data_IF_705991873513
#
_entry.id   IF_705991873513
#
_cell.length_a   1.000
_cell.length_b   1.000
_cell.length_c   1.000
_cell.angle_alpha   90.00
_cell.angle_beta   90.00
_cell.angle_gamma   90.00
#
_symmetry.space_group_name_H-M   'P 1'
#
loop_
_entity.id
_entity.type
_entity.pdbx_description
1 polymer ?
#
# COMPACT_ATOMS: atom_id res chain seq x y z
N UNK A 1 14.57 14.53 10.84
CA UNK A 1 12.94 13.91 10.36
C UNK A 1 12.35 15.01 9.72
N UNK A 2 12.79 15.17 8.68
CA UNK A 2 11.86 16.11 8.12
C UNK A 2 10.78 16.02 7.52
N UNK A 3 9.74 16.77 8.61
CA UNK A 3 7.94 16.58 7.96
C UNK A 3 7.50 15.94 7.05
N UNK A 4 7.35 14.81 6.81
CA UNK A 4 6.79 13.64 6.44
C UNK A 4 5.09 13.73 7.77
N UNK A 5 3.94 14.29 6.86
CA UNK A 5 2.60 14.41 7.54
C UNK A 5 2.34 13.08 6.69
N UNK A 6 2.48 11.77 7.84
CA UNK A 6 1.72 10.51 6.90
C UNK A 6 0.06 11.06 7.28
N UNK A 7 -0.93 10.37 5.88
CA UNK A 7 -2.34 10.46 6.65
C UNK A 7 -2.58 9.70 7.76
N UNK A 8 -3.44 9.87 8.62
CA UNK A 8 -4.06 9.36 10.20
C UNK A 8 -4.32 7.79 9.32
N UNK A 9 -5.52 7.91 8.46
CA UNK A 9 -5.78 6.45 7.62
C UNK A 9 -5.75 6.82 5.87
N UNK A 10 -5.67 5.82 5.16
CA UNK A 10 -5.56 5.96 3.30
C UNK A 10 -6.43 4.83 3.25
N UNK A 11 -7.41 5.14 2.53
CA UNK A 11 -8.23 3.90 1.56
C UNK A 11 -7.05 3.20 0.58
N UNK A 12 -7.10 1.86 0.52
CA UNK A 12 -6.44 1.52 -0.83
C UNK A 12 -7.70 0.43 -1.42
N UNK A 13 -8.74 0.46 -0.98
CA UNK A 13 -9.45 -0.65 -1.80
C UNK A 13 -11.07 -0.46 -0.96
N UNK A 14 -11.43 -0.65 -2.21
CA UNK A 14 -13.54 -0.69 -1.67
C UNK A 14 -14.31 -1.46 -2.87
N UNK A 15 -14.76 -2.40 -2.02
CA UNK A 15 -15.88 -3.33 -3.31
C UNK A 15 -17.36 -2.88 -2.43
N UNK A 16 -18.03 -2.71 -4.09
CA UNK A 16 -19.44 -2.40 -3.79
C UNK A 16 -20.31 -3.75 -3.62
N UNK A 17 -20.71 -4.28 -2.85
CA UNK A 17 -21.58 -5.82 -2.49
C UNK A 17 -22.61 -5.72 -2.91
N UNK A 18 -23.79 -6.32 -3.53
CA UNK A 18 -25.39 -6.40 -3.50
C UNK A 18 -25.46 -7.57 -2.94
N UNK A 19 -26.75 -7.36 -1.68
CA UNK A 19 -26.81 -8.91 -1.09
C UNK A 19 -28.78 -9.18 -1.11
N UNK A 20 -28.80 -10.60 -1.33
CA UNK A 20 -30.04 -10.68 -0.60
C UNK A 20 -30.38 -10.44 0.71
N UNK A 21 -31.78 -10.93 0.94
CA UNK A 21 -31.94 -10.63 2.34
C UNK A 21 -31.62 -12.02 2.95
N UNK A 22 -30.71 -12.11 4.19
CA UNK A 22 -30.09 -13.28 4.56
C UNK A 22 -28.65 -13.72 3.83
N UNK A 23 -28.25 -13.06 2.95
CA UNK A 23 -27.16 -13.95 1.98
C UNK A 23 -25.66 -13.16 2.74
N UNK A 24 -25.12 -14.17 2.79
CA UNK A 24 -23.72 -13.46 3.34
C UNK A 24 -22.61 -13.70 2.39
N UNK A 25 -21.92 -12.71 1.85
CA UNK A 25 -20.71 -12.89 1.15
C UNK A 25 -19.47 -12.29 1.62
N UNK A 26 -17.81 -13.14 1.77
CA UNK A 26 -16.89 -12.96 1.49
C UNK A 26 -16.11 -12.46 0.73
N UNK A 27 -15.38 -10.89 1.03
CA UNK A 27 -15.01 -10.07 0.19
C UNK A 27 -13.02 -10.52 0.52
N UNK A 28 -12.44 -10.14 -0.44
CA UNK A 28 -10.66 -10.18 -0.21
C UNK A 28 -10.41 -9.13 -0.84
N UNK A 29 -9.92 -7.95 -0.47
CA UNK A 29 -9.08 -7.17 -0.35
C UNK A 29 -7.17 -7.49 -0.14
N UNK A 30 -6.20 -8.09 -1.53
CA UNK A 30 -5.04 -8.09 -1.56
C UNK A 30 -4.51 -6.96 -1.83
N UNK A 31 -3.64 -7.52 0.09
CA UNK A 31 -2.60 -6.42 0.73
C UNK A 31 -1.24 -6.29 -0.14
N UNK A 32 -1.02 -5.17 -0.98
CA UNK A 32 0.73 -5.49 -1.64
C UNK A 32 1.34 -4.08 -0.96
N UNK A 33 2.96 -4.61 -1.47
CA UNK A 33 3.71 -3.14 -0.61
C UNK A 33 3.80 -1.69 -0.84
N UNK A 34 3.02 -1.91 -2.35
CA UNK A 34 2.56 -0.87 -2.96
C UNK A 34 1.52 -0.09 -2.35
N UNK A 35 0.78 -0.46 -1.42
CA UNK A 35 -0.47 0.05 -0.63
C UNK A 35 -0.07 0.54 0.89
N UNK A 36 1.40 0.31 1.31
CA UNK A 36 2.20 0.56 2.06
C UNK A 36 3.14 1.66 1.80
N UNK A 37 3.35 2.76 0.40
CA UNK A 37 4.31 3.54 0.30
C UNK A 37 3.51 4.71 0.54
N UNK A 38 4.76 5.60 0.98
CA UNK A 38 4.65 7.07 1.17
C UNK A 38 5.53 7.24 0.32
N UNK A 39 4.80 8.28 0.03
CA UNK A 39 5.76 9.30 -1.17
C UNK A 39 6.33 10.86 -0.35
N UNK A 40 7.60 10.88 -0.59
CA UNK A 40 8.44 11.69 0.09
C UNK A 40 8.42 13.31 -0.69
N UNK A 41 8.61 14.47 -0.08
CA UNK A 41 8.27 15.53 -1.13
C UNK A 41 9.43 15.50 -2.58
N UNK A 42 10.39 14.69 -2.00
CA UNK A 42 11.09 15.01 -3.83
C UNK A 42 10.59 13.41 -4.60
N UNK A 43 9.33 12.71 -4.66
CA UNK A 43 8.77 12.46 -5.25
C UNK A 43 9.15 11.04 -5.44
N UNK A 44 10.08 10.40 -4.15
CA UNK A 44 10.47 9.06 -4.24
C UNK A 44 9.58 8.30 -3.22
N UNK A 45 9.48 7.04 -3.41
CA UNK A 45 8.43 6.09 -3.05
C UNK A 45 9.45 5.41 -1.63
N UNK A 46 8.68 5.46 -0.28
CA UNK A 46 9.60 4.55 0.80
C UNK A 46 8.66 3.73 1.25
N UNK A 47 8.80 2.72 1.66
CA UNK A 47 8.31 1.77 2.46
C UNK A 47 8.93 1.98 3.52
N UNK A 48 8.10 2.25 4.94
CA UNK A 48 8.92 2.46 6.39
C UNK A 48 8.59 1.13 7.47
N UNK A 49 9.56 0.98 8.06
CA UNK A 49 9.33 -0.17 9.64
C UNK A 49 8.01 0.38 10.17
N UNK A 50 7.03 -0.22 10.75
CA UNK A 50 6.58 -0.07 12.17
C UNK A 50 5.27 -0.59 11.87
N UNK A 51 4.40 0.09 12.58
CA UNK A 51 2.67 -1.00 12.56
C UNK A 51 1.94 0.16 11.71
N UNK A 52 0.55 -1.20 10.97
CA UNK A 52 0.40 -0.73 9.62
C UNK A 52 -1.48 -1.72 10.48
N UNK A 53 -2.17 -0.30 10.66
CA UNK A 53 -3.61 -1.25 10.97
C UNK A 53 -4.39 -1.20 9.67
N UNK A 54 -4.92 -2.58 9.60
CA UNK A 54 -5.82 -2.88 8.74
C UNK A 54 -7.39 -2.26 8.85
N UNK A 55 -7.90 -1.34 8.58
CA UNK A 55 -9.38 -1.42 8.71
C UNK A 55 -10.36 -1.72 8.11
N UNK A 56 -11.34 -2.36 7.97
CA UNK A 56 -12.97 -2.38 7.10
C UNK A 56 -13.65 -2.06 7.56
N UNK A 57 -14.50 -0.76 7.12
CA UNK A 57 -15.13 0.49 7.59
C UNK A 57 -14.90 0.51 8.36
N UNK A 58 -15.12 1.06 9.84
CA UNK A 58 -14.73 1.67 10.83
C UNK A 58 -14.27 0.31 12.21
N UNK A 59 -13.63 -0.60 11.45
CA UNK A 59 -13.69 -2.23 12.66
C UNK A 59 -11.96 -2.23 12.53
N UNK A 60 -10.80 -2.53 13.46
CA UNK A 60 -9.90 -2.99 13.10
C UNK A 60 -9.95 -4.40 12.89
N UNK A 61 -9.47 -4.58 11.92
CA UNK A 61 -8.73 -6.13 11.59
C UNK A 61 -7.88 -6.44 11.56
N UNK A 62 -6.71 -6.42 10.93
CA UNK A 62 -5.50 -6.34 11.41
C UNK A 62 -4.50 -5.75 11.63
N UNK A 63 -3.17 -5.78 12.07
CA UNK A 63 -2.39 -5.34 12.39
C UNK A 63 -0.94 -5.93 12.01
N UNK A 64 -0.33 -5.01 10.69
CA UNK A 64 1.05 -5.95 9.84
C UNK A 64 2.31 -5.16 10.45
N UNK A 65 3.01 -5.37 11.11
CA UNK A 65 4.27 -5.32 11.58
C UNK A 65 5.53 -5.53 10.77
N UNK A 66 6.28 -4.39 9.89
CA UNK A 66 7.17 -4.11 9.63
C UNK A 66 8.28 -4.14 10.50
N UNK A 67 9.64 -4.99 10.14
CA UNK A 67 10.70 -4.37 11.00
C UNK A 67 11.92 -3.92 10.26
N UNK A 68 12.83 -3.32 10.54
CA UNK A 68 14.53 -2.99 10.04
C UNK A 68 14.33 -1.50 9.85
N UNK A 69 14.88 -1.28 8.48
CA UNK A 69 14.99 0.40 8.53
C UNK A 69 14.21 0.91 6.86
N UNK A 70 13.66 2.46 6.64
CA UNK A 70 13.54 2.55 6.01
C UNK A 70 13.79 2.39 4.17
N UNK A 71 13.23 1.80 3.86
CA UNK A 71 13.98 1.07 2.24
C UNK A 71 12.91 2.09 1.44
N UNK A 72 14.08 3.17 0.23
CA UNK A 72 13.64 3.54 -1.30
C UNK A 72 12.47 2.56 -2.02
N UNK A 73 11.73 2.62 -2.08
CA UNK A 73 11.18 1.56 -3.32
C UNK A 73 11.50 1.77 -4.86
N UNK A 74 12.44 1.58 -5.15
CA UNK A 74 13.06 1.40 -6.73
C UNK A 74 12.21 0.59 -7.43
N UNK A 75 11.11 0.94 -7.91
CA UNK A 75 10.75 0.45 -9.09
C UNK A 75 11.90 0.02 -10.32
N UNK A 76 12.12 -1.04 -10.26
CA UNK A 76 13.41 -1.77 -10.85
C UNK A 76 12.64 -1.23 -12.52
N UNK A 77 12.63 -0.10 -13.57
CA UNK A 77 12.06 0.00 -14.68
C UNK A 77 13.39 -1.15 -15.13
N UNK A 78 12.85 -1.88 -16.31
CA UNK A 78 13.42 -2.71 -17.20
C UNK A 78 13.96 -1.53 -17.92
N UNK A 79 14.61 -0.82 -17.97
CA UNK A 79 15.53 -0.61 -19.57
C UNK A 79 15.98 -1.50 -20.18
N UNK A 80 14.90 -1.80 -21.38
CA UNK A 80 15.22 -2.90 -22.45
C UNK A 80 16.42 -1.93 -23.19
N UNK A 81 17.31 -2.49 -23.60
CA UNK A 81 18.72 -1.64 -24.15
C UNK A 81 17.56 -1.85 -25.62
N UNK A 82 17.65 -0.82 -25.84
CA UNK A 82 17.78 -0.42 -27.45
C UNK A 82 18.74 -0.75 -28.15
N UNK A 83 18.54 -2.35 -28.45
CA UNK A 83 19.23 -2.60 -29.75
C UNK A 83 18.76 -1.79 -31.03
N UNK A 84 19.21 -0.85 -31.00
CA UNK A 84 19.58 0.00 -32.29
C UNK A 84 21.25 0.80 -32.67
N UNK A 85 22.04 -0.33 -32.88
CA UNK A 85 22.90 0.86 -33.94
C UNK A 85 24.01 -0.36 -34.41
N UNK A 86 23.37 -0.75 -35.59
CA UNK A 86 24.44 -1.22 -36.71
C UNK A 86 25.49 -1.62 -36.87
#
# INVERSE_FOLDING_TARGET
>A
MNGEISPIKQLFGFERVSLAVNQTKEVFFPLTVRHLLTIARDGTKWLHPGSYDILIGQQHMHTLKLYGQSIQWASKRHVFPSNENI
#
